data_IF_707539192258
#
_entry.id   IF_707539192258
#
_cell.length_a   1.000
_cell.length_b   1.000
_cell.length_c   1.000
_cell.angle_alpha   90.00
_cell.angle_beta   90.00
_cell.angle_gamma   90.00
#
_symmetry.space_group_name_H-M   'P 1'
#
loop_
_entity.id
_entity.type
_entity.pdbx_description
1 polymer ?
#
# COMPACT_ATOMS: atom_id res chain seq x y z
N UNK A 1 -41.85 -1.86 -17.57
CA UNK A 1 -39.83 -1.44 -17.20
C UNK A 1 -39.40 -2.03 -15.90
N UNK A 2 -38.78 -2.57 -16.43
CA UNK A 2 -37.47 -3.24 -15.60
C UNK A 2 -36.37 -2.66 -15.56
N UNK A 3 -36.23 -2.63 -14.53
CA UNK A 3 -34.89 -1.98 -14.43
C UNK A 3 -33.71 -2.67 -14.45
N UNK A 4 -32.67 -2.65 -15.28
CA UNK A 4 -31.36 -3.21 -15.36
C UNK A 4 -30.59 -3.56 -14.29
N UNK A 5 -30.08 -4.48 -13.96
CA UNK A 5 -29.40 -5.05 -12.97
C UNK A 5 -28.22 -4.40 -13.26
N UNK A 6 -27.03 -3.69 -13.05
CA UNK A 6 -26.01 -3.33 -13.07
C UNK A 6 -25.28 -4.58 -12.12
N UNK A 7 -24.25 -5.06 -12.81
CA UNK A 7 -23.94 -6.17 -12.44
C UNK A 7 -22.48 -5.33 -12.41
N UNK A 8 -22.02 -4.78 -11.34
CA UNK A 8 -20.66 -4.17 -11.42
C UNK A 8 -19.87 -5.57 -10.92
N UNK A 9 -18.67 -5.74 -11.83
CA UNK A 9 -17.83 -6.60 -11.66
C UNK A 9 -17.55 -6.54 -10.15
N UNK A 10 -17.08 -7.29 -9.37
CA UNK A 10 -16.58 -6.94 -7.82
C UNK A 10 -15.00 -6.83 -8.29
N UNK A 11 -14.30 -5.81 -8.00
CA UNK A 11 -12.86 -6.12 -8.12
C UNK A 11 -12.41 -7.49 -7.69
N UNK A 12 -11.72 -8.30 -8.82
CA UNK A 12 -11.30 -9.56 -8.86
C UNK A 12 -10.36 -9.24 -7.90
N UNK A 13 -11.18 -10.36 -6.56
CA UNK A 13 -10.00 -10.67 -5.73
C UNK A 13 -8.49 -11.07 -5.74
N UNK A 14 -7.62 -10.10 -5.72
CA UNK A 14 -6.30 -10.23 -5.96
C UNK A 14 -5.78 -11.67 -5.17
N UNK A 15 -5.53 -12.60 -5.97
CA UNK A 15 -4.51 -13.51 -5.53
C UNK A 15 -3.61 -13.48 -4.73
N UNK A 16 -2.74 -12.34 -4.66
CA UNK A 16 -1.98 -11.81 -3.43
C UNK A 16 -1.91 -10.93 -3.22
N UNK A 17 -1.45 -10.30 -1.85
CA UNK A 17 -1.31 -9.00 -1.63
C UNK A 17 -0.97 -8.10 -2.23
N UNK A 18 -1.05 -6.59 -2.43
CA UNK A 18 -0.83 -6.26 -3.44
C UNK A 18 -0.65 -4.40 -3.00
N UNK A 19 0.92 -4.26 -2.47
CA UNK A 19 1.39 -2.52 -2.06
C UNK A 19 1.52 -2.15 -3.41
N UNK A 20 0.22 -0.80 -3.57
CA UNK A 20 0.52 0.18 -3.75
C UNK A 20 1.35 1.57 -3.72
N UNK A 21 2.11 1.95 -4.43
CA UNK A 21 2.86 3.23 -3.74
C UNK A 21 3.10 3.89 -5.01
N UNK A 22 3.58 5.27 -4.65
CA UNK A 22 3.72 6.35 -5.79
C UNK A 22 5.09 6.47 -6.26
N UNK A 23 5.62 5.97 -7.65
CA UNK A 23 6.84 5.53 -8.58
C UNK A 23 7.23 7.14 -8.33
N UNK A 24 7.04 8.42 -8.42
CA UNK A 24 7.68 9.69 -8.16
C UNK A 24 7.75 9.87 -6.96
N UNK A 25 7.71 8.98 -5.71
CA UNK A 25 8.14 9.76 -5.05
C UNK A 25 9.61 8.64 -4.64
N UNK A 26 10.73 9.57 -4.36
CA UNK A 26 11.89 8.87 -3.97
C UNK A 26 11.79 8.34 -2.98
N UNK A 27 11.14 8.51 -1.72
CA UNK A 27 11.26 7.74 -0.28
C UNK A 27 10.58 6.34 -0.68
N UNK A 28 9.53 6.63 -1.19
CA UNK A 28 8.45 5.50 -1.60
C UNK A 28 9.11 3.98 -1.92
N UNK A 29 9.71 4.64 -3.22
CA UNK A 29 10.83 3.86 -4.22
C UNK A 29 11.77 3.05 -3.56
N UNK A 30 12.34 3.80 -2.61
CA UNK A 30 13.47 3.51 -2.20
C UNK A 30 13.02 2.62 -1.13
N UNK A 31 11.90 2.87 -0.10
CA UNK A 31 11.47 1.96 0.86
C UNK A 31 11.31 0.37 0.21
N UNK A 32 10.04 0.55 -1.19
CA UNK A 32 9.64 -0.28 -1.91
C UNK A 32 10.91 -1.02 -1.81
N UNK A 33 11.63 -0.37 -2.59
CA UNK A 33 13.20 -1.61 -3.16
C UNK A 33 13.63 -2.33 -2.12
N UNK A 34 13.93 -1.90 -0.73
CA UNK A 34 14.38 -2.44 1.24
C UNK A 34 13.38 -3.59 0.99
N UNK A 35 12.00 -3.07 1.03
CA UNK A 35 10.95 -4.54 1.38
C UNK A 35 11.05 -5.30 0.32
N UNK A 36 11.11 -5.37 -1.19
CA UNK A 36 10.92 -6.44 -2.42
C UNK A 36 12.74 -7.33 -2.07
N UNK A 37 13.56 -6.67 -1.50
CA UNK A 37 14.62 -7.35 -0.43
C UNK A 37 14.44 -8.60 0.54
N UNK A 38 13.53 -7.86 1.04
CA UNK A 38 12.98 -8.78 2.43
C UNK A 38 11.80 -10.17 2.10
N UNK A 39 11.10 -9.71 1.19
CA UNK A 39 9.95 -10.57 0.56
C UNK A 39 10.71 -11.62 -0.36
N UNK A 40 11.93 -12.19 0.32
CA UNK A 40 12.26 -13.97 -0.38
C UNK A 40 11.41 -14.91 -1.04
N UNK A 41 10.17 -14.62 -0.75
CA UNK A 41 9.28 -15.59 -1.20
C UNK A 41 8.36 -14.85 -2.03
N UNK A 42 8.49 -13.52 -3.01
CA UNK A 42 7.70 -12.89 -3.14
C UNK A 42 5.85 -13.53 -2.91
N UNK A 43 6.24 -12.82 -1.64
CA UNK A 43 4.56 -12.85 -1.01
C UNK A 43 3.32 -12.20 -1.39
N UNK A 44 4.09 -11.24 -1.81
CA UNK A 44 3.55 -9.68 -1.95
C UNK A 44 4.04 -9.07 -3.45
N UNK A 45 2.97 -8.48 -3.96
CA UNK A 45 3.09 -7.96 -5.17
C UNK A 45 3.32 -6.34 -4.98
N UNK A 46 3.61 -5.51 -5.85
CA UNK A 46 4.16 -4.41 -6.07
C UNK A 46 4.01 -3.55 -7.14
N UNK A 47 2.95 -2.73 -6.79
CA UNK A 47 2.39 -1.89 -8.14
C UNK A 47 2.96 -0.67 -7.40
N UNK A 48 3.07 0.38 -9.01
CA UNK A 48 3.04 1.67 -8.91
C UNK A 48 1.66 2.15 -8.98
N UNK A 49 1.44 3.28 -8.54
CA UNK A 49 0.26 3.97 -8.54
C UNK A 49 0.20 4.54 -10.20
N UNK A 50 1.32 4.83 -10.82
CA UNK A 50 1.35 4.96 -12.39
C UNK A 50 0.56 4.18 -13.16
N UNK A 51 0.55 2.79 -12.93
CA UNK A 51 -0.24 1.75 -13.50
C UNK A 51 -1.59 2.04 -13.49
N UNK A 52 -2.00 1.58 -14.56
CA UNK A 52 -3.72 2.32 -14.81
C UNK A 52 -4.81 1.36 -14.07
N UNK A 53 -3.65 -0.09 -13.81
CA UNK A 53 -5.25 -1.69 -12.89
C UNK A 53 -5.04 -1.15 -11.71
N UNK A 54 -4.60 0.10 -10.88
CA UNK A 54 -4.21 0.35 -9.56
C UNK A 54 -5.39 0.95 -8.61
N UNK A 55 -6.21 1.74 -9.84
CA UNK A 55 -7.41 1.97 -9.72
C UNK A 55 -8.66 0.98 -10.01
N UNK A 56 -8.57 -0.14 -10.58
CA UNK A 56 -9.54 -0.89 -10.15
C UNK A 56 -8.94 -2.30 -9.14
N UNK A 57 -7.57 -2.37 -8.96
CA UNK A 57 -7.12 -3.22 -7.58
C UNK A 57 -7.83 -2.77 -6.33
N UNK A 58 -7.58 -1.29 -5.89
CA UNK A 58 -7.68 -0.44 -4.65
C UNK A 58 -9.63 0.15 -4.53
N UNK A 59 -10.22 0.34 -5.45
CA UNK A 59 -11.27 0.50 -5.92
C UNK A 59 -11.32 2.54 -5.19
N UNK A 60 -10.01 3.17 -5.23
CA UNK A 60 -9.98 4.33 -4.45
C UNK A 60 -9.83 5.29 -5.31
N UNK A 61 -9.49 6.55 -5.37
CA UNK A 61 -9.52 7.44 -6.34
C UNK A 61 -8.10 8.10 -6.32
N UNK A 62 -7.32 8.32 -7.33
CA UNK A 62 -6.07 8.64 -8.00
C UNK A 62 -5.64 9.52 -6.55
N UNK A 63 -6.27 10.81 -6.24
CA UNK A 63 -5.91 11.52 -5.21
C UNK A 63 -6.00 10.80 -3.74
N UNK A 64 -6.59 10.17 -3.43
CA UNK A 64 -6.34 9.15 -2.33
C UNK A 64 -5.87 8.42 -2.26
N UNK A 65 -5.00 7.52 -3.45
CA UNK A 65 -3.91 6.74 -3.50
C UNK A 65 -2.40 7.55 -3.57
N UNK A 66 -2.48 8.67 -3.67
CA UNK A 66 -1.20 9.77 -4.18
C UNK A 66 -1.32 10.07 -2.06
N UNK A 67 -1.92 10.21 -1.19
CA UNK A 67 -1.80 10.62 -0.25
C UNK A 67 -0.73 9.35 1.01
N UNK A 68 -0.82 8.52 0.45
CA UNK A 68 0.01 7.64 1.24
C UNK A 68 0.18 5.96 0.34
N UNK A 69 1.10 5.39 0.56
CA UNK A 69 1.04 3.96 -0.05
C UNK A 69 -0.18 3.25 0.76
N UNK A 70 -0.70 2.25 -0.11
CA UNK A 70 -2.00 1.73 0.17
C UNK A 70 -1.23 -0.42 0.06
N UNK A 71 -1.86 -0.80 0.44
CA UNK A 71 -1.83 -2.12 1.04
C UNK A 71 -3.47 -3.02 0.84
N UNK A 72 -3.27 -3.83 -0.30
CA UNK A 72 -4.46 -4.47 -0.94
C UNK A 72 -4.30 -6.10 -0.38
N UNK A 73 -5.37 -6.36 0.65
CA UNK A 73 -5.22 -7.71 0.93
C UNK A 73 -6.32 -8.51 0.10
N UNK A 74 -5.72 -9.98 -0.09
CA UNK A 74 -6.63 -10.54 -1.10
C UNK A 74 -8.16 -10.63 -0.79
N UNK A 75 -8.20 -10.64 0.72
CA UNK A 75 -10.03 -10.42 1.02
C UNK A 75 -10.79 -8.95 0.23
N UNK A 76 -9.85 -7.97 -0.59
CA UNK A 76 -10.57 -6.57 -0.65
C UNK A 76 -10.03 -5.64 0.43
N UNK A 77 -9.58 -6.19 1.86
CA UNK A 77 -9.24 -4.94 2.33
C UNK A 77 -8.01 -4.39 2.27
N UNK A 78 -8.50 -3.07 2.25
CA UNK A 78 -7.43 -1.69 1.91
C UNK A 78 -6.80 -0.95 2.91
N UNK A 79 -5.55 -0.82 3.30
CA UNK A 79 -5.20 -0.13 4.28
C UNK A 79 -4.23 1.21 3.83
N UNK A 80 -3.87 1.90 4.30
CA UNK A 80 -2.89 3.01 3.72
C UNK A 80 -2.08 3.69 4.73
N UNK A 81 -1.37 3.79 4.61
CA UNK A 81 -0.08 4.88 5.17
C UNK A 81 0.74 3.69 6.39
N UNK A 82 0.94 3.71 7.74
CA UNK A 82 1.80 3.12 8.63
C UNK A 82 0.56 1.70 8.80
N UNK A 83 -0.43 1.94 8.79
CA UNK A 83 -1.33 0.92 8.55
C UNK A 83 -0.83 -0.36 7.26
N UNK A 84 -1.01 0.33 6.20
CA UNK A 84 -0.26 -0.60 4.75
C UNK A 84 0.77 -1.09 5.22
N UNK A 85 2.07 -0.49 5.71
CA UNK A 85 3.04 -0.78 6.30
C UNK A 85 3.19 -2.07 7.04
N UNK A 86 2.34 -1.91 8.46
CA UNK A 86 1.81 -2.79 9.30
C UNK A 86 1.40 -3.94 8.63
N UNK A 87 0.34 -3.66 7.63
CA UNK A 87 -0.21 -5.18 7.02
C UNK A 87 0.89 -5.55 6.18
N UNK A 88 1.82 -4.98 5.31
CA UNK A 88 2.62 -6.10 4.61
C UNK A 88 3.73 -6.49 5.32
N UNK A 89 4.14 -5.95 6.98
CA UNK A 89 5.03 -7.09 7.62
C UNK A 89 4.31 -8.30 7.91
N UNK A 90 3.46 -8.48 8.00
CA UNK A 90 2.58 -9.74 8.18
C UNK A 90 2.82 -11.00 7.35
N UNK A 91 3.38 -10.61 5.78
CA UNK A 91 3.64 -11.86 4.64
C UNK A 91 4.94 -11.61 4.59
N UNK A 92 6.24 -11.07 5.47
CA UNK A 92 7.42 -11.24 5.55
C UNK A 92 7.77 -11.53 6.78
N UNK A 93 8.47 -12.42 5.91
CA UNK A 93 8.92 -13.95 7.34
C UNK A 93 9.81 -13.24 8.07
N UNK A 94 10.85 -12.30 7.73
CA UNK A 94 11.71 -11.19 8.29
C UNK A 94 11.16 -9.95 9.05
N UNK A 95 9.62 -9.84 8.98
CA UNK A 95 9.09 -8.53 9.31
C UNK A 95 8.40 -8.52 10.97
N UNK A 96 9.20 -9.72 11.84
CA UNK A 96 8.51 -9.59 13.25
C UNK A 96 9.32 -8.50 13.95
N UNK A 97 10.40 -8.03 13.89
CA UNK A 97 11.05 -6.97 14.46
C UNK A 97 10.58 -5.57 14.10
N UNK A 98 10.36 -5.31 12.33
CA UNK A 98 9.73 -4.35 12.44
C UNK A 98 8.32 -3.96 12.55
N UNK A 99 7.26 -5.51 12.68
CA UNK A 99 6.10 -5.24 13.38
C UNK A 99 6.37 -5.20 14.77
N UNK A 100 7.08 -5.43 15.75
CA UNK A 100 7.24 -4.74 16.82
C UNK A 100 7.38 -3.56 17.53
N UNK A 101 8.05 -2.76 16.58
CA UNK A 101 8.42 -1.61 16.36
C UNK A 101 7.03 -0.84 15.90
N UNK A 102 6.33 -1.19 15.06
CA UNK A 102 5.32 -0.38 14.46
C UNK A 102 4.03 -0.65 15.34
N UNK A 103 4.25 -1.97 15.80
CA UNK A 103 3.12 -2.21 16.87
C UNK A 103 2.96 -1.62 18.18
N UNK A 104 4.27 -0.70 18.61
CA UNK A 104 4.49 -0.43 20.17
C UNK A 104 3.45 0.87 20.54
N UNK A 105 3.19 1.34 21.26
CA UNK A 105 1.77 2.55 22.10
C UNK A 105 2.72 3.37 21.31
N UNK A 106 2.14 4.19 20.44
CA UNK A 106 3.15 5.74 20.25
C UNK A 106 3.39 5.76 18.93
N UNK A 107 4.18 4.73 18.85
CA UNK A 107 5.05 4.82 17.24
C UNK A 107 4.12 4.72 15.90
N UNK A 108 2.85 3.94 15.60
CA UNK A 108 1.96 4.44 14.59
C UNK A 108 1.76 5.88 14.64
N UNK A 109 1.17 6.57 15.29
CA UNK A 109 0.73 8.21 15.68
C UNK A 109 1.96 9.05 14.96
N UNK A 110 3.45 8.75 15.40
CA UNK A 110 4.44 9.42 15.05
C UNK A 110 5.16 8.82 14.20
N UNK A 111 4.71 7.25 12.89
CA UNK A 111 5.16 7.07 12.36
C UNK A 111 4.19 7.57 11.05
N UNK A 112 2.54 7.64 11.51
CA UNK A 112 2.03 8.85 10.42
C UNK A 112 2.16 10.23 10.62
N UNK A 113 2.54 10.63 11.38
CA UNK A 113 2.81 12.28 11.44
C UNK A 113 4.41 12.62 11.03
N UNK A 114 5.38 11.21 10.93
CA UNK A 114 6.35 10.98 10.11
C UNK A 114 6.18 11.17 8.37
N UNK A 115 5.58 9.91 8.44
CA UNK A 115 4.70 10.10 6.37
C UNK A 115 4.31 11.53 6.11
N UNK A 116 3.11 11.34 7.18
CA UNK A 116 2.70 12.44 6.65
C UNK A 116 3.50 13.87 6.06
N UNK A 117 4.26 13.66 6.68
CA UNK A 117 5.30 15.07 6.66
C UNK A 117 6.47 14.96 5.62
N UNK A 118 6.82 13.50 5.55
CA UNK A 118 7.82 13.07 4.15
C UNK A 118 6.75 13.26 3.29
N UNK A 119 5.19 12.97 3.14
CA UNK A 119 4.58 12.82 1.80
C UNK A 119 3.92 14.17 1.59
N UNK A 120 4.04 15.40 2.59
CA UNK A 120 4.28 16.91 2.11
C UNK A 120 4.92 17.94 1.79
N UNK A 121 6.16 16.89 1.93
CA UNK A 121 7.57 17.44 1.77
C UNK A 121 8.05 16.65 -0.09
N UNK A 122 6.86 16.79 -0.76
CA UNK A 122 7.21 16.25 -1.92
C UNK A 122 8.39 16.72 -2.72
N UNK A 123 9.56 16.92 -2.80
CA UNK A 123 10.47 17.03 -4.00
C UNK A 123 10.73 16.10 -4.80
N UNK A 124 10.51 16.58 -5.94
CA UNK A 124 10.70 15.91 -7.26
C UNK A 124 12.21 14.83 -7.02
N UNK A 125 12.27 13.63 -7.84
CA UNK A 125 12.82 13.19 -7.98
C UNK A 125 13.53 12.88 -9.28
N UNK A 126 15.00 13.95 -9.19
CA UNK A 126 15.56 14.34 -10.25
C UNK A 126 16.01 12.69 -11.13
#
# INVERSE_FOLDING_TARGET
MLAAGYVGDAPSEPARPTLIYDGSCGFCTSWVARVKRLDHHDAVEFTSLQDPRVRELSGQSLEQLRQAVHFVRPDGAVFAGAAAARELFRYLWGGRVVRLILGAPGVMPLAERIYAWIARTRGPVR
#
